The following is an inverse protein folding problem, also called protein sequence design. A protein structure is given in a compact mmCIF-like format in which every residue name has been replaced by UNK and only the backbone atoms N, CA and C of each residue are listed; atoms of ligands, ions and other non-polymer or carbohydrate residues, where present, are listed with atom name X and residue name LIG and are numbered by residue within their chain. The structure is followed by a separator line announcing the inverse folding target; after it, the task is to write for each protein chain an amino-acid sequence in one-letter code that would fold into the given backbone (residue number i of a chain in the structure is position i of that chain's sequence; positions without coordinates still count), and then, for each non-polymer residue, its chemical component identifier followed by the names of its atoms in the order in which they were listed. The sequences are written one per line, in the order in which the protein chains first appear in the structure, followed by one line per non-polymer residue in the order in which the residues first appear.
data_IF_592143118180
#
_entry.id   IF_592143118180
#
_cell.length_a   1.000
_cell.length_b   1.000
_cell.length_c   1.000
_cell.angle_alpha   90.00
_cell.angle_beta   90.00
_cell.angle_gamma   90.00
#
_symmetry.space_group_name_H-M   'P 1'
#
loop_
_entity.id
_entity.type
_entity.pdbx_description
1 polymer ?
#
# COMPACT_ATOMS: atom_id res chain seq x y z
N UNK A 1 26.32 9.10 22.20
CA UNK A 1 25.20 7.91 22.06
C UNK A 1 23.68 8.56 22.79
N UNK A 2 23.41 9.15 21.98
CA UNK A 2 21.67 9.62 22.39
C UNK A 2 21.04 8.20 21.73
N UNK A 3 19.87 8.31 22.44
CA UNK A 3 18.94 7.13 22.81
C UNK A 3 18.02 7.41 21.46
N UNK A 4 17.51 6.85 20.95
CA UNK A 4 16.80 6.56 19.73
C UNK A 4 14.91 6.42 20.04
N UNK A 5 14.53 7.29 20.97
CA UNK A 5 13.05 7.00 21.81
C UNK A 5 11.39 6.70 21.01
N UNK A 6 12.18 6.50 20.29
CA UNK A 6 10.60 5.62 19.01
C UNK A 6 9.80 6.97 19.74
N UNK A 7 9.44 7.66 19.87
CA UNK A 7 8.53 8.53 19.89
C UNK A 7 7.56 9.41 18.47
N UNK A 8 6.10 9.33 18.83
CA UNK A 8 5.44 9.39 17.12
C UNK A 8 5.64 10.29 16.43
N UNK A 9 6.48 11.40 17.38
CA UNK A 9 6.98 12.60 16.47
C UNK A 9 7.90 12.57 15.42
N UNK A 10 8.98 11.56 15.77
CA UNK A 10 9.81 11.10 14.64
C UNK A 10 9.47 10.04 13.77
N UNK A 11 8.63 9.51 13.91
CA UNK A 11 7.88 8.87 12.85
C UNK A 11 7.20 9.72 11.99
N UNK A 12 6.46 10.13 12.51
CA UNK A 12 5.31 11.40 11.34
C UNK A 12 6.16 12.32 10.64
N UNK A 13 7.55 12.86 11.08
CA UNK A 13 8.16 13.30 10.41
C UNK A 13 8.76 12.99 9.14
N UNK A 14 9.41 11.14 9.46
CA UNK A 14 9.78 10.53 8.41
C UNK A 14 8.56 10.26 7.46
N UNK A 15 7.25 10.31 7.84
CA UNK A 15 6.51 9.74 7.04
C UNK A 15 5.83 10.92 6.28
N UNK A 16 5.81 12.37 6.87
CA UNK A 16 5.57 13.64 6.11
C UNK A 16 6.75 13.10 5.01
N UNK A 17 8.01 13.00 4.83
CA UNK A 17 8.96 13.03 3.71
C UNK A 17 8.36 11.99 2.68
N UNK A 18 7.78 11.07 3.14
CA UNK A 18 7.51 9.60 2.30
C UNK A 18 5.84 10.34 1.29
N UNK A 19 5.05 10.14 2.09
CA UNK A 19 3.98 10.97 1.31
C UNK A 19 4.12 12.10 0.49
N UNK A 20 4.43 13.04 1.30
CA UNK A 20 5.45 14.25 0.27
C UNK A 20 6.12 14.07 -1.52
N UNK A 21 6.71 12.18 -1.34
CA UNK A 21 7.51 12.30 -2.69
C UNK A 21 6.49 11.21 -3.20
N UNK A 22 5.74 10.65 -2.63
CA UNK A 22 4.74 9.68 -3.05
C UNK A 22 3.09 10.42 -3.48
N UNK A 23 2.81 11.61 -2.96
CA UNK A 23 1.61 11.94 -2.21
C UNK A 23 1.01 13.00 -2.94
N UNK A 24 1.95 14.02 -3.37
CA UNK A 24 1.85 15.94 -3.74
C UNK A 24 0.83 15.86 -4.89
N UNK A 25 -0.15 16.89 -4.03
CA UNK A 25 -0.89 17.70 -5.32
C UNK A 25 -1.82 17.33 -6.33
N UNK A 26 -1.57 15.82 -6.80
CA UNK A 26 -1.87 14.84 -7.86
C UNK A 26 -2.99 14.18 -7.53
N UNK A 27 -3.83 14.01 -6.31
CA UNK A 27 -4.91 13.53 -6.25
C UNK A 27 -6.39 14.23 -6.38
N UNK A 28 -6.46 15.41 -6.39
CA UNK A 28 -7.72 16.15 -6.80
C UNK A 28 -7.75 15.95 -8.53
N UNK A 29 -6.69 16.86 -9.11
CA UNK A 29 -6.40 16.99 -10.25
C UNK A 29 -5.57 15.70 -10.69
N UNK A 30 -5.09 14.64 -10.52
CA UNK A 30 -4.58 13.76 -10.70
C UNK A 30 -4.74 12.27 -10.57
N UNK A 31 -5.96 11.87 -10.04
CA UNK A 31 -7.05 10.79 -10.88
C UNK A 31 -7.19 11.22 -12.53
N UNK A 32 -7.54 12.38 -12.50
CA UNK A 32 -7.96 12.87 -14.14
C UNK A 32 -6.76 12.80 -14.99
N UNK A 33 -5.36 13.45 -14.45
CA UNK A 33 -4.03 13.51 -14.77
C UNK A 33 -3.35 12.35 -15.02
N UNK A 34 -3.40 11.23 -14.13
CA UNK A 34 -3.23 9.93 -13.89
C UNK A 34 -3.88 9.48 -15.51
N UNK A 35 -5.19 9.52 -15.47
CA UNK A 35 -5.62 8.55 -16.17
C UNK A 35 -5.60 9.18 -18.06
N UNK A 36 -4.93 10.53 -17.84
CA UNK A 36 -4.99 11.44 -19.19
C UNK A 36 -3.47 11.05 -19.33
N UNK A 37 -2.86 10.95 -18.66
CA UNK A 37 -1.38 10.48 -19.14
C UNK A 37 -1.24 9.04 -19.08
N UNK A 38 -2.28 8.36 -19.11
CA UNK A 38 -2.18 6.74 -19.39
C UNK A 38 -2.41 6.54 -20.73
N UNK A 39 -4.00 7.69 -21.15
CA UNK A 39 -4.25 7.72 -22.32
C UNK A 39 -3.10 8.39 -23.34
N UNK A 40 -2.50 9.19 -22.51
CA UNK A 40 -1.74 9.64 -24.22
C UNK A 40 -0.33 8.78 -24.19
N UNK A 41 0.38 8.32 -23.07
CA UNK A 41 1.77 7.67 -22.95
C UNK A 41 1.58 6.36 -23.29
N UNK A 42 0.09 6.06 -23.14
CA UNK A 42 0.07 4.24 -22.55
C UNK A 42 0.75 3.33 -21.49
N UNK A 43 -0.55 2.54 -21.22
CA UNK A 43 0.00 1.56 -20.16
C UNK A 43 1.43 1.31 -19.92
N UNK A 44 1.52 1.00 -21.04
CA UNK A 44 3.04 0.17 -21.21
C UNK A 44 4.19 1.24 -20.75
N UNK A 45 4.13 2.67 -21.08
CA UNK A 45 4.83 3.47 -20.73
C UNK A 45 5.00 3.87 -19.27
N UNK A 46 3.79 4.02 -18.44
CA UNK A 46 3.44 3.82 -17.02
C UNK A 46 3.85 2.87 -16.23
N UNK A 47 4.07 1.42 -16.96
CA UNK A 47 4.70 0.31 -16.05
C UNK A 47 6.59 1.08 -16.35
N UNK A 48 6.97 1.08 -17.61
CA UNK A 48 8.43 1.41 -17.69
C UNK A 48 9.20 2.35 -16.83
N UNK A 49 8.20 3.28 -16.81
CA UNK A 49 8.66 4.71 -15.68
C UNK A 49 8.55 3.80 -14.24
N UNK A 50 8.12 3.39 -13.77
CA UNK A 50 8.01 2.80 -12.51
C UNK A 50 8.62 1.50 -12.31
N UNK A 51 9.01 0.48 -13.30
CA UNK A 51 9.75 -0.22 -13.51
C UNK A 51 11.24 0.44 -13.45
N UNK A 52 11.62 1.50 -13.91
CA UNK A 52 12.81 2.21 -13.90
C UNK A 52 12.88 3.11 -12.40
N UNK A 53 11.81 3.06 -11.75
CA UNK A 53 12.04 3.90 -10.34
C UNK A 53 12.21 2.83 -9.39
N UNK A 54 11.80 1.38 -9.58
CA UNK A 54 12.14 0.25 -8.67
C UNK A 54 13.77 -0.39 -8.89
N UNK A 55 14.05 0.12 -10.26
CA UNK A 55 15.38 -0.63 -10.52
C UNK A 55 16.74 -0.73 -9.61
N UNK A 56 16.65 0.25 -8.72
CA UNK A 56 17.78 1.15 -7.97
C UNK A 56 17.20 0.48 -6.65
N UNK A 57 16.19 -0.34 -5.94
CA UNK A 57 15.62 -0.81 -4.83
C UNK A 57 15.89 -2.06 -4.50
N UNK A 58 16.25 -2.68 -3.15
CA UNK A 58 16.43 -3.88 -2.75
C UNK A 58 15.76 -4.72 -3.36
N UNK A 59 15.98 -5.88 -3.66
CA UNK A 59 14.96 -7.45 -3.99
C UNK A 59 13.86 -7.54 -3.01
N UNK A 60 13.71 -7.25 -1.83
CA UNK A 60 13.41 -7.22 -0.64
C UNK A 60 12.14 -6.24 -0.77
N UNK A 61 12.02 -5.22 -1.31
CA UNK A 61 11.25 -4.01 -1.15
C UNK A 61 10.09 -4.09 -1.15
N UNK A 62 9.38 -4.16 -0.14
CA UNK A 62 7.43 -3.89 -0.19
C UNK A 62 6.84 -3.08 -1.28
N UNK A 63 6.19 -3.80 -2.18
CA UNK A 63 5.67 -3.03 -3.17
C UNK A 63 3.76 -2.33 -2.44
N UNK A 64 3.92 -0.75 -2.70
CA UNK A 64 2.94 -0.69 -2.85
C UNK A 64 2.30 0.30 -3.59
N UNK A 65 1.27 0.35 -3.60
CA UNK A 65 0.20 0.94 -4.74
C UNK A 65 -1.12 1.61 -4.43
N UNK A 66 -1.37 3.07 -5.07
CA UNK A 66 -2.68 3.53 -4.87
C UNK A 66 -3.83 4.00 -5.72
N UNK A 67 -4.70 2.98 -5.64
CA UNK A 67 -5.68 3.35 -6.79
C UNK A 67 -5.47 2.70 -8.12
N UNK A 68 -5.21 2.99 -9.07
CA UNK A 68 -4.09 2.44 -10.42
C UNK A 68 -2.97 2.00 -9.94
N UNK A 69 -1.79 3.08 -9.32
CA UNK A 69 -0.74 2.42 -8.77
C UNK A 69 -1.13 0.95 -8.20
N UNK A 70 -2.08 0.60 -7.82
CA UNK A 70 -2.22 -1.04 -7.08
C UNK A 70 -2.32 -1.66 -8.56
N UNK A 71 -2.71 -1.39 -9.56
CA UNK A 71 -2.83 -2.43 -11.04
C UNK A 71 -0.78 -2.00 -11.64
N UNK A 72 -0.15 -1.18 -11.11
CA UNK A 72 1.08 -1.29 -11.51
C UNK A 72 1.71 -1.93 -10.59
N UNK A 73 1.82 -1.81 -9.72
CA UNK A 73 1.95 -3.22 -8.48
C UNK A 73 1.96 -4.46 -9.24
N UNK A 74 0.71 -4.66 -9.80
CA UNK A 74 0.46 -6.40 -9.97
C UNK A 74 0.95 -6.46 -10.77
N UNK A 75 1.32 -5.49 -11.78
CA UNK A 75 1.90 -5.80 -13.19
C UNK A 75 3.75 -6.05 -12.74
N UNK A 76 4.06 -5.16 -11.62
CA UNK A 76 5.25 -5.49 -11.89
C UNK A 76 6.04 -6.29 -10.35
N UNK A 77 5.03 -7.21 -9.92
CA UNK A 77 4.85 -7.85 -8.85
C UNK A 77 5.26 -9.48 -9.40
N UNK A 78 5.51 -9.58 -10.57
CA UNK A 78 6.32 -10.70 -10.93
C UNK A 78 7.20 -10.92 -11.48
N UNK A 79 8.04 -9.35 -11.66
CA UNK A 79 9.24 -9.39 -11.29
C UNK A 79 10.64 -8.90 -9.99
N UNK A 80 9.46 -8.95 -9.14
CA UNK A 80 9.98 -8.73 -7.77
C UNK A 80 9.83 -10.09 -6.92
N UNK A 81 9.99 -11.52 -7.24
CA UNK A 81 10.39 -12.61 -6.72
C UNK A 81 10.30 -12.36 -5.12
N UNK A 82 10.93 -11.68 -4.45
CA UNK A 82 12.24 -11.52 -3.33
C UNK A 82 10.97 -10.63 -2.50
N UNK A 83 9.89 -9.58 -2.89
CA UNK A 83 9.08 -8.74 -2.38
C UNK A 83 9.21 -9.35 -1.01
N UNK A 84 9.22 -8.20 0.07
CA UNK A 84 8.76 -8.93 1.79
C UNK A 84 7.14 -8.58 2.12
N UNK A 85 6.54 -7.94 0.64
CA UNK A 85 5.09 -7.45 1.32
C UNK A 85 4.74 -7.02 0.26
N UNK A 86 3.31 -6.83 -0.32
CA UNK A 86 2.24 -6.34 -1.05
C UNK A 86 1.10 -5.42 -0.82
N UNK A 87 1.30 -3.67 -0.73
CA UNK A 87 0.05 -3.14 0.31
C UNK A 87 -0.40 -2.68 -1.14
N UNK A 88 -1.90 -3.25 -1.30
CA UNK A 88 -3.02 -2.31 -2.61
C UNK A 88 -3.61 -1.31 -1.38
N UNK A 89 -3.72 -0.20 -1.91
CA UNK A 89 -4.28 1.13 -1.68
C UNK A 89 -5.52 1.43 -2.66
N UNK A 90 -6.62 0.95 -2.59
CA UNK A 90 -8.04 1.81 -3.09
C UNK A 90 -7.99 0.89 -4.44
N UNK A 91 -7.77 -0.69 -4.38
CA UNK A 91 -8.16 -1.13 -5.52
C UNK A 91 -8.38 -2.22 -5.43
N UNK A 92 -8.91 -2.86 -5.75
CA UNK A 92 -8.24 -4.67 -5.85
C UNK A 92 -8.02 -4.99 -7.49
N UNK A 93 -6.89 -5.94 -7.23
CA UNK A 93 -6.67 -6.21 -8.37
C UNK A 93 -5.98 -8.14 -8.66
N UNK A 94 -6.23 -8.33 -9.70
CA UNK A 94 -6.00 -10.17 -9.61
C UNK A 94 -4.08 -10.65 -9.44
N UNK A 95 -4.58 -11.35 -8.51
CA UNK A 95 -3.67 -12.19 -8.16
C UNK A 95 -1.86 -12.56 -9.19
N UNK A 96 -1.30 -12.35 -8.86
CA UNK A 96 0.06 -12.90 -9.99
C UNK A 96 -0.14 -14.18 -9.68
N UNK A 97 -0.03 -15.21 -10.85
CA UNK A 97 0.31 -16.78 -11.00
C UNK A 97 1.47 -16.70 -10.40
N UNK A 98 2.62 -15.93 -10.49
CA UNK A 98 3.79 -16.30 -9.78
C UNK A 98 4.22 -16.29 -8.11
N UNK A 99 3.04 -15.51 -7.78
CA UNK A 99 2.89 -14.78 -6.30
C UNK A 99 3.43 -16.37 -5.53
N UNK A 100 4.00 -16.23 -4.63
CA UNK A 100 5.11 -17.48 -3.43
C UNK A 100 3.77 -17.52 -2.40
N UNK A 101 3.63 -18.48 -1.71
CA UNK A 101 2.80 -18.95 -0.31
C UNK A 101 3.88 -17.95 0.64
N UNK A 102 2.90 -17.70 1.47
CA UNK A 102 3.49 -17.23 2.78
C UNK A 102 3.95 -15.19 2.69
N UNK A 103 3.82 -14.98 1.55
CA UNK A 103 3.83 -13.31 1.44
C UNK A 103 2.68 -12.80 1.65
N UNK A 104 2.89 -11.84 2.65
CA UNK A 104 2.10 -11.18 3.29
C UNK A 104 1.58 -9.81 2.50
N UNK A 105 0.02 -9.39 2.38
CA UNK A 105 -0.75 -8.53 2.00
C UNK A 105 -1.74 -7.96 1.78
N UNK A 106 -1.83 -7.03 1.79
CA UNK A 106 -2.57 -5.89 2.73
C UNK A 106 -3.43 -5.22 1.01
N UNK A 107 -4.48 -5.50 1.38
CA UNK A 107 -5.75 -4.44 0.70
C UNK A 107 -6.71 -3.99 1.77
N UNK A 108 -6.41 -2.36 1.50
CA UNK A 108 -7.24 -1.11 1.75
C UNK A 108 -8.56 -0.66 1.01
N UNK A 109 -9.62 -0.85 1.25
CA UNK A 109 -10.67 -0.43 0.21
C UNK A 109 -11.53 0.14 1.03
N UNK A 110 -12.70 1.39 0.17
CA UNK A 110 -13.20 2.36 0.94
C UNK A 110 -14.74 0.84 0.75
N UNK A 111 -15.42 1.28 1.13
CA UNK A 111 -16.87 0.94 1.12
C UNK A 111 -18.16 1.96 1.05
N UNK A 112 -19.07 1.84 -0.17
CA UNK A 112 -19.02 0.68 -1.41
C UNK A 112 -16.78 1.61 -2.47
N UNK A 113 -17.01 0.74 -3.19
CA UNK A 113 -15.75 1.07 -3.92
C UNK A 113 -15.60 0.56 -5.30
N UNK A 114 -15.95 1.12 -6.18
CA UNK A 114 -15.97 0.43 -7.48
C UNK A 114 -14.94 0.17 -8.40
N UNK A 115 -13.16 0.29 -7.62
CA UNK A 115 -12.42 -0.12 -7.97
C UNK A 115 -11.99 -1.61 -7.36
N UNK A 116 -12.69 -1.52 -5.83
CA UNK A 116 -12.62 -2.92 -4.94
C UNK A 116 -14.36 -3.36 -4.65
N UNK A 117 -14.60 -3.83 -5.94
CA UNK A 117 -16.26 -4.21 -5.57
C UNK A 117 -16.23 -5.41 -4.61
N UNK A 118 -16.94 -5.85 -4.30
CA UNK A 118 -17.21 -7.09 -3.47
C UNK A 118 -16.66 -8.26 -4.00
N UNK A 119 -17.09 -8.59 -5.36
CA UNK A 119 -17.18 -9.69 -5.98
C UNK A 119 -15.31 -9.97 -6.72
N UNK A 120 -14.46 -8.16 -7.06
CA UNK A 120 -13.32 -8.75 -6.97
C UNK A 120 -12.71 -9.19 -5.74
N UNK A 121 -12.48 -8.14 -4.59
CA UNK A 121 -12.65 -8.83 -3.61
C UNK A 121 -12.47 -10.01 -3.01
N UNK A 122 -13.65 -10.71 -3.10
CA UNK A 122 -13.85 -12.30 -2.83
C UNK A 122 -12.99 -12.94 -3.95
N UNK A 123 -12.90 -12.99 -5.11
CA UNK A 123 -12.14 -13.26 -6.64
C UNK A 123 -10.76 -13.19 -5.61
N UNK A 124 -10.18 -12.06 -5.58
CA UNK A 124 -8.36 -11.57 -4.70
C UNK A 124 -8.08 -12.51 -3.47
N UNK A 125 -9.70 -12.74 -2.74
CA UNK A 125 -9.19 -13.49 -1.91
C UNK A 125 -9.11 -14.66 -1.93
N UNK A 126 -9.79 -15.53 -2.44
CA UNK A 126 -10.15 -17.20 -2.99
C UNK A 126 -8.55 -17.39 -3.95
N UNK A 127 -8.24 -16.23 -4.69
CA UNK A 127 -7.08 -17.30 -5.24
C UNK A 127 -5.65 -16.33 -4.25
N UNK A 128 -5.90 -15.90 -3.29
CA UNK A 128 -4.99 -15.42 -2.31
C UNK A 128 -4.93 -17.06 -1.77
N UNK A 129 -5.99 -17.30 -0.67
CA UNK A 129 -6.10 -18.72 -0.31
C UNK A 129 -5.68 -19.84 -1.21
N UNK A 130 -6.16 -19.90 -2.37
CA UNK A 130 -5.21 -21.02 -3.16
C UNK A 130 -4.02 -21.20 -3.59
N UNK A 131 -3.40 -19.63 -3.90
CA UNK A 131 -1.92 -19.68 -3.69
C UNK A 131 -0.69 -19.60 -2.18
N UNK A 132 -1.91 -19.75 -1.08
CA UNK A 132 -1.04 -19.87 -0.24
C UNK A 132 -0.68 -18.67 0.65
N UNK A 133 -1.38 -17.76 0.22
CA UNK A 133 -0.71 -16.30 0.33
C UNK A 133 -0.88 -15.46 1.40
N UNK A 134 -0.86 -14.97 2.93
CA UNK A 134 -1.03 -14.30 3.59
C UNK A 134 -1.96 -13.15 3.17
N UNK A 135 -3.34 -13.68 3.04
CA UNK A 135 -3.96 -12.21 2.50
C UNK A 135 -4.90 -11.28 4.04
N UNK A 136 -4.89 -9.79 4.44
CA UNK A 136 -5.57 -9.01 5.14
C UNK A 136 -6.35 -7.95 4.18
N UNK A 137 -7.76 -8.15 4.17
CA UNK A 137 -8.68 -7.19 3.89
C UNK A 137 -9.31 -6.23 4.43
N UNK A 138 -8.97 -4.75 4.59
CA UNK A 138 -9.71 -3.98 5.71
C UNK A 138 -10.57 -2.76 4.22
N UNK A 139 -12.02 -3.07 4.60
CA UNK A 139 -12.74 -2.40 4.99
C UNK A 139 -13.28 -0.94 5.92
N UNK A 140 -13.21 0.13 4.52
CA UNK A 140 -13.58 1.59 5.63
C UNK A 140 -15.36 2.12 5.06
N UNK A 141 -16.17 1.38 5.54
CA UNK A 141 -17.72 1.80 5.51
C UNK A 141 -18.45 3.74 5.65
N UNK A 142 -18.68 3.82 4.55
CA UNK A 142 -18.81 5.22 4.39
C UNK A 142 -18.01 6.47 4.06
N UNK A 143 -16.98 5.92 3.52
CA UNK A 143 -15.66 7.13 3.04
C UNK A 143 -15.80 7.00 1.72
N UNK A 144 -14.96 7.92 1.04
CA UNK A 144 -15.31 7.97 -0.42
C UNK A 144 -13.86 7.38 -1.35
N UNK A 145 -13.95 6.88 -2.06
CA UNK A 145 -12.37 6.55 -2.95
C UNK A 145 -11.04 6.68 -2.63
N UNK A 146 -10.99 8.10 -2.37
CA UNK A 146 -9.18 8.43 -2.28
C UNK A 146 -9.25 8.86 -0.08
N UNK A 147 -9.73 8.04 0.43
CA UNK A 147 -10.31 9.07 1.91
C UNK A 147 -8.93 8.94 2.81
N UNK A 148 -7.73 8.89 2.08
CA UNK A 148 -6.64 8.63 2.95
C UNK A 148 -5.78 9.98 2.74
N UNK A 149 -6.57 11.00 1.57
CA UNK A 149 -5.81 11.78 1.10
C UNK A 149 -6.25 13.38 1.70
N UNK A 150 -5.68 13.99 2.22
CA UNK A 150 -5.86 15.74 3.52
C UNK A 150 -6.27 16.27 2.69
N UNK A 151 -6.13 16.30 1.18
CA UNK A 151 -6.54 17.40 0.24
C UNK A 151 -8.05 17.08 -0.43
N UNK A 152 -8.47 15.99 -0.28
CA UNK A 152 -9.94 15.75 -1.57
C UNK A 152 -10.78 15.46 -0.21
N UNK A 153 -12.05 16.41 -1.28
CA UNK A 153 -13.78 16.17 -0.22
C UNK A 153 -13.58 14.44 0.43
N UNK A 154 -13.09 13.62 -0.25
CA UNK A 154 -13.38 12.56 -0.05
C UNK A 154 -12.56 12.14 1.54
N UNK A 155 -11.85 13.01 1.80
CA UNK A 155 -11.05 12.56 3.29
C UNK A 155 -11.80 12.33 4.41
N UNK A 156 -11.81 11.49 4.81
CA UNK A 156 -11.63 10.87 6.05
C UNK A 156 -10.54 10.35 7.33
N UNK A 157 -10.30 11.88 8.25
CA UNK A 157 -9.40 11.27 8.66
C UNK A 157 -9.23 10.31 10.05
N UNK A 158 -10.04 9.62 10.36
CA UNK A 158 -10.31 8.01 11.24
C UNK A 158 -9.83 7.06 10.14
N UNK A 159 -10.69 7.29 9.46
CA UNK A 159 -10.47 5.87 8.33
C UNK A 159 -8.75 6.24 7.89
N UNK A 160 -8.02 7.46 7.20
CA UNK A 160 -6.87 7.26 7.01
C UNK A 160 -6.09 7.42 8.06
N UNK A 161 -6.01 7.62 8.71
CA UNK A 161 -5.18 6.96 10.10
C UNK A 161 -5.30 5.99 10.37
N UNK A 162 -6.17 4.85 10.59
CA UNK A 162 -6.35 3.94 10.73
C UNK A 162 -5.70 3.00 9.78
N UNK A 163 -5.96 3.27 8.49
CA UNK A 163 -5.05 2.84 7.36
C UNK A 163 -3.63 2.89 7.62
N UNK A 164 -2.93 4.11 7.52
CA UNK A 164 -1.85 4.50 8.23
C UNK A 164 -1.07 3.53 9.15
N UNK A 165 -1.92 3.64 10.57
CA UNK A 165 -1.37 2.29 10.97
C UNK A 165 -0.72 1.32 11.14
N UNK A 166 -2.03 0.27 10.38
CA UNK A 166 -2.10 -0.65 9.55
C UNK A 166 -0.63 -1.10 8.30
N UNK A 167 -1.09 -0.35 7.98
CA UNK A 167 0.20 0.22 7.24
C UNK A 167 1.82 0.01 7.52
N UNK A 168 1.84 1.09 8.54
CA UNK A 168 3.16 0.95 9.29
C UNK A 168 3.36 -0.35 9.80
N UNK A 169 2.36 -0.87 11.10
CA UNK A 169 2.97 -1.90 11.35
C UNK A 169 2.68 -3.41 10.82
N UNK A 170 2.29 -3.17 9.31
CA UNK A 170 2.75 -4.10 7.71
C UNK A 170 4.09 -4.36 8.05
N UNK A 171 5.09 -2.77 7.78
CA UNK A 171 6.16 -2.31 7.15
C UNK A 171 7.12 -2.52 8.38
N UNK A 172 6.50 -2.66 9.84
CA UNK A 172 7.38 -3.07 10.99
C UNK A 172 6.79 -3.77 11.84
N UNK A 173 6.89 -5.21 11.44
CA UNK A 173 6.45 -6.38 12.11
C UNK A 173 6.85 -6.67 13.17
N UNK A 174 7.96 -6.43 13.59
CA UNK A 174 8.83 -6.28 14.66
C UNK A 174 9.48 -5.58 15.74
N UNK A 175 8.10 -4.55 16.09
CA UNK A 175 7.68 -2.81 17.31
C UNK A 175 7.81 -3.84 18.50
N UNK A 176 7.31 -5.21 18.62
CA UNK A 176 7.20 -5.56 19.90
C UNK A 176 7.97 -6.41 20.98
N UNK A 177 9.03 -6.06 20.51
CA UNK A 177 10.24 -7.38 21.17
C UNK A 177 11.02 -6.37 22.17
N UNK A 178 11.05 -6.30 23.25
CA UNK A 178 11.53 -5.30 24.03
C UNK A 178 11.26 -5.29 25.58
N UNK A 179 10.53 -5.75 26.12
CA UNK A 179 10.77 -5.75 27.38
C UNK A 179 11.27 -7.20 28.23
N UNK A 180 12.71 -7.13 27.85
CA UNK A 180 13.43 -8.00 29.32
C UNK A 180 13.82 -7.16 30.56
N UNK A 181 12.45 -6.58 31.25
CA UNK A 181 12.51 -6.09 32.50
C UNK A 181 13.52 -6.85 33.48
N UNK A 182 15.04 -7.51 33.28
CA UNK A 182 15.66 -8.22 34.24
C UNK A 182 15.92 -6.79 35.32
N UNK A 183 14.96 -6.86 36.92
CA UNK A 183 15.83 -6.35 38.09
C UNK A 183 16.22 -7.43 38.81
N UNK A 184 17.06 -8.18 38.79
CA UNK A 184 17.39 -8.27 39.65
C UNK A 184 17.87 -7.86 40.89
N UNK A 185 16.92 -7.63 42.24
CA UNK A 185 18.05 -7.75 43.43
C UNK A 185 16.91 -7.96 44.61
#
# INVERSE_FOLDING_TARGET
MQNDDGSPAHLSARLDTWCEHVLSAAARDGFVIGINLVERIGWAAVVKHARRALGGMPDETVLAGVSMGASVVADLWPERPATTGVLLLHAAVDLPVSVRPGLRVQLHAAEPDDFAPPERVAAFCQAAREAGVDVEVFRYPGVGHFYIDGELPDHDPAAAELTWRRVLDFLNPSGSDGCDGTIAS
#
